data_IF_145111032192
#
_entry.id   IF_145111032192
#
_cell.length_a   1.000
_cell.length_b   1.000
_cell.length_c   1.000
_cell.angle_alpha   90.00
_cell.angle_beta   90.00
_cell.angle_gamma   90.00
#
_symmetry.space_group_name_H-M   'P 1'
#
loop_
_entity.id
_entity.type
_entity.pdbx_description
1 polymer ?
#
# COMPACT_ATOMS: atom_id res chain seq x y z
N UNK A 1 29.71 3.97 -6.33
CA UNK A 1 29.18 5.29 -5.75
C UNK A 1 27.67 5.97 -6.95
N UNK A 2 26.89 5.81 -5.56
CA UNK A 2 25.20 5.91 -6.17
C UNK A 2 25.49 7.01 -6.07
N UNK A 3 24.85 7.85 -7.28
CA UNK A 3 24.91 9.40 -7.18
C UNK A 3 23.80 9.91 -6.46
N UNK A 4 23.94 10.72 -5.75
CA UNK A 4 22.52 11.40 -5.23
C UNK A 4 21.95 12.05 -6.00
N UNK A 5 20.38 11.70 -6.00
CA UNK A 5 19.11 12.09 -7.01
C UNK A 5 18.97 13.42 -6.11
N UNK A 6 19.88 14.21 -6.66
CA UNK A 6 19.92 15.84 -6.73
C UNK A 6 18.39 16.76 -7.37
N UNK A 7 17.66 16.48 -6.62
CA UNK A 7 16.38 17.12 -7.15
C UNK A 7 16.71 18.67 -7.24
N UNK A 8 16.45 18.77 -8.77
CA UNK A 8 16.69 20.45 -9.02
C UNK A 8 16.42 21.27 -8.70
N UNK A 9 17.28 22.64 -7.83
CA UNK A 9 16.87 23.96 -7.53
C UNK A 9 16.18 24.51 -8.27
N UNK A 10 14.92 24.89 -7.21
CA UNK A 10 13.61 25.55 -7.59
C UNK A 10 12.96 24.89 -8.96
N UNK A 11 11.97 23.70 -8.21
CA UNK A 11 10.79 23.73 -8.76
C UNK A 11 10.00 24.25 -7.81
N UNK A 12 8.94 24.83 -8.43
CA UNK A 12 7.39 25.41 -7.36
C UNK A 12 6.81 23.69 -7.09
N UNK A 13 6.98 23.96 -5.79
CA UNK A 13 5.80 23.07 -5.09
C UNK A 13 4.64 22.30 -5.63
N UNK A 14 3.92 23.36 -6.54
CA UNK A 14 3.02 22.60 -7.15
C UNK A 14 3.59 21.61 -8.18
N UNK A 15 4.63 21.84 -8.84
CA UNK A 15 5.35 21.21 -9.67
C UNK A 15 5.77 19.44 -9.25
N UNK A 16 6.41 19.72 -8.29
CA UNK A 16 6.54 18.66 -7.53
C UNK A 16 5.58 17.70 -7.03
N UNK A 17 4.32 18.35 -6.10
CA UNK A 17 3.22 17.72 -6.29
C UNK A 17 2.63 17.10 -7.52
N UNK A 18 2.85 17.87 -8.69
CA UNK A 18 2.06 17.55 -10.10
C UNK A 18 3.32 15.67 -10.49
N UNK A 19 4.61 15.64 -9.93
CA UNK A 19 5.02 14.61 -11.03
C UNK A 19 5.04 13.87 -9.90
N UNK A 20 4.88 13.76 -8.06
CA UNK A 20 4.49 12.48 -7.68
C UNK A 20 2.89 12.37 -8.10
N UNK A 21 1.73 13.29 -8.28
CA UNK A 21 0.83 12.65 -8.36
C UNK A 21 0.70 11.33 -9.55
N UNK A 22 1.76 11.80 -10.84
CA UNK A 22 1.81 11.43 -11.94
C UNK A 22 2.45 9.77 -11.57
N UNK A 23 3.46 10.04 -10.89
CA UNK A 23 4.44 8.71 -10.50
C UNK A 23 3.34 7.67 -9.56
N UNK A 24 2.93 8.45 -8.31
CA UNK A 24 1.87 7.82 -7.79
C UNK A 24 1.02 6.86 -8.68
N UNK A 25 0.55 7.54 -9.82
CA UNK A 25 -0.29 6.72 -10.88
C UNK A 25 0.54 5.87 -11.87
N UNK A 26 1.96 6.19 -12.42
CA UNK A 26 2.37 5.13 -13.11
C UNK A 26 2.63 3.64 -12.70
N UNK A 27 3.10 4.10 -11.09
CA UNK A 27 3.96 2.80 -10.11
C UNK A 27 3.04 2.06 -9.92
N UNK A 28 3.39 0.57 -10.37
CA UNK A 28 2.53 -0.67 -10.38
C UNK A 28 2.64 -1.34 -8.70
N UNK A 29 3.58 -1.04 -8.37
CA UNK A 29 4.42 -0.95 -6.53
C UNK A 29 3.75 -0.22 -5.67
N UNK A 30 3.08 -1.16 -4.83
CA UNK A 30 1.96 -0.39 -3.70
C UNK A 30 3.24 0.22 -2.83
N UNK A 31 4.48 0.28 -2.51
CA UNK A 31 4.70 0.38 -1.84
C UNK A 31 5.64 1.98 -2.14
N UNK A 32 5.82 2.27 -3.58
CA UNK A 32 6.33 3.55 -3.82
C UNK A 32 5.10 3.97 -4.23
N UNK A 33 3.78 3.42 -4.42
CA UNK A 33 2.76 4.06 -4.47
C UNK A 33 2.51 5.31 -3.23
N UNK A 34 2.46 4.29 -1.83
CA UNK A 34 2.31 4.99 -0.60
C UNK A 34 3.07 6.02 -0.74
N UNK A 35 4.61 5.48 -0.43
CA UNK A 35 5.71 6.63 -0.57
C UNK A 35 5.45 8.28 -1.45
N UNK A 36 4.86 7.87 -2.60
CA UNK A 36 4.15 9.09 -3.41
C UNK A 36 3.55 9.85 -2.83
N UNK A 37 2.50 9.02 -1.94
CA UNK A 37 1.33 9.80 -1.44
C UNK A 37 1.72 10.17 -0.36
N UNK A 38 2.44 10.18 1.05
CA UNK A 38 3.54 10.89 2.42
C UNK A 38 3.75 12.00 1.28
N UNK A 39 4.86 11.83 0.70
CA UNK A 39 5.80 12.66 0.18
C UNK A 39 5.04 14.06 -0.34
N UNK A 40 3.59 13.59 -0.98
CA UNK A 40 2.45 14.94 -1.96
C UNK A 40 2.20 15.58 -0.24
N UNK A 41 1.68 14.50 0.25
CA UNK A 41 1.21 15.21 1.71
C UNK A 41 2.01 16.33 2.02
N UNK A 42 3.01 15.99 2.60
CA UNK A 42 4.22 17.00 3.39
C UNK A 42 4.33 18.38 2.33
N UNK A 43 4.11 18.20 0.88
CA UNK A 43 4.21 19.46 -0.23
C UNK A 43 3.17 19.97 -0.27
N UNK A 44 1.96 19.52 -0.41
CA UNK A 44 0.51 19.99 0.02
C UNK A 44 0.23 20.92 1.20
N UNK A 45 1.11 20.05 2.43
CA UNK A 45 0.83 21.05 3.62
C UNK A 45 1.65 22.47 3.77
N UNK A 46 2.84 22.46 2.95
CA UNK A 46 4.30 23.35 2.64
C UNK A 46 3.08 24.09 1.58
N UNK A 47 2.58 23.84 0.44
CA UNK A 47 1.82 25.12 -0.53
C UNK A 47 0.42 25.51 0.49
N UNK A 48 0.03 24.90 1.13
CA UNK A 48 -1.06 25.74 2.02
C UNK A 48 -0.43 26.38 3.43
N UNK A 49 0.79 26.28 3.68
CA UNK A 49 1.38 27.14 4.80
C UNK A 49 1.88 28.64 3.60
N UNK A 50 2.61 28.09 2.80
CA UNK A 50 3.05 29.28 2.31
C UNK A 50 2.03 30.22 1.16
N UNK A 51 0.67 29.74 1.17
CA UNK A 51 -0.24 30.42 0.72
C UNK A 51 0.46 30.43 -0.93
N UNK A 52 0.36 29.40 -1.37
CA UNK A 52 1.37 29.67 -2.51
C UNK A 52 0.61 29.03 -3.52
N UNK A 53 -0.02 29.99 -4.53
CA UNK A 53 -1.21 30.35 -5.68
C UNK A 53 -1.28 29.16 -6.14
N UNK A 54 -2.30 28.35 -6.69
CA UNK A 54 -2.44 27.34 -7.49
C UNK A 54 -2.76 27.70 -8.93
N UNK A 55 -2.58 27.61 -10.31
CA UNK A 55 -2.99 28.06 -11.22
C UNK A 55 -4.13 27.54 -11.50
N UNK A 56 -5.37 28.25 -12.23
CA UNK A 56 -7.04 28.35 -11.99
C UNK A 56 -6.77 27.01 -13.35
N UNK A 57 -5.79 27.43 -14.57
CA UNK A 57 -5.81 26.47 -15.59
C UNK A 57 -5.56 25.02 -14.87
N UNK A 58 -4.96 24.42 -14.10
CA UNK A 58 -4.11 23.10 -14.08
C UNK A 58 -5.31 22.92 -12.87
N UNK A 59 -6.12 23.43 -12.22
CA UNK A 59 -7.02 22.54 -11.24
C UNK A 59 -8.03 21.70 -11.32
N UNK A 60 -8.57 21.85 -12.68
CA UNK A 60 -9.29 20.58 -13.41
C UNK A 60 -8.32 19.02 -13.31
N UNK A 61 -6.85 19.55 -13.85
CA UNK A 61 -5.95 17.92 -14.22
C UNK A 61 -6.36 17.46 -12.79
N UNK A 62 -5.59 18.42 -11.47
CA UNK A 62 -5.08 17.96 -10.64
C UNK A 62 -6.31 17.38 -9.82
N UNK A 63 -7.73 18.12 -9.94
CA UNK A 63 -8.85 17.28 -9.39
C UNK A 63 -9.06 15.88 -10.42
N UNK A 64 -8.64 15.54 -11.55
CA UNK A 64 -9.30 14.31 -12.26
C UNK A 64 -7.89 13.41 -11.96
N UNK A 65 -6.65 14.02 -11.76
CA UNK A 65 -5.71 12.74 -11.09
C UNK A 65 -6.15 12.54 -9.60
N UNK A 66 -6.66 13.29 -8.39
CA UNK A 66 -7.03 12.80 -7.51
C UNK A 66 -8.38 11.95 -7.31
N UNK A 67 -8.94 12.30 -8.38
CA UNK A 67 -10.03 11.27 -8.32
C UNK A 67 -9.36 9.71 -9.00
N UNK A 68 -8.50 9.87 -9.65
CA UNK A 68 -8.22 8.38 -9.87
C UNK A 68 -7.06 7.75 -8.95
N UNK A 69 -6.44 8.26 -7.80
CA UNK A 69 -5.34 8.33 -6.61
C UNK A 69 -6.53 7.39 -6.06
N UNK A 70 -7.94 7.79 -5.81
CA UNK A 70 -8.72 7.96 -5.16
C UNK A 70 -9.26 6.31 -5.29
N UNK A 71 -9.62 6.33 -6.81
CA UNK A 71 -9.79 4.88 -7.04
C UNK A 71 -9.44 3.60 -7.35
N UNK A 72 -8.10 4.23 -7.48
CA UNK A 72 -6.93 2.83 -6.53
C UNK A 72 -6.53 2.58 -5.16
N UNK A 73 -6.83 3.22 -4.79
CA UNK A 73 -6.65 3.46 -3.18
C UNK A 73 -8.14 2.70 -2.51
N UNK A 74 -9.28 2.74 -3.23
CA UNK A 74 -10.75 1.78 -2.91
C UNK A 74 -10.11 0.55 -3.47
N UNK A 75 -9.28 0.26 -4.73
CA UNK A 75 -9.18 -0.86 -5.04
C UNK A 75 -8.18 -2.03 -4.08
N UNK A 76 -7.04 -1.11 -4.13
CA UNK A 76 -6.06 -1.94 -3.22
C UNK A 76 -6.58 -1.91 -1.47
N UNK A 77 -7.84 -1.48 -1.02
CA UNK A 77 -8.58 -1.35 -0.27
C UNK A 77 -9.71 -2.75 -0.09
N UNK A 78 -10.02 -2.85 -1.15
CA UNK A 78 -11.22 -4.11 -1.43
C UNK A 78 -9.96 -5.00 -1.25
N UNK A 79 -8.63 -5.25 -2.19
CA UNK A 79 -7.98 -6.56 -2.70
C UNK A 79 -7.73 -6.69 -0.94
N UNK A 80 -7.07 -5.73 -0.13
CA UNK A 80 -6.68 -6.37 0.63
C UNK A 80 -7.59 -7.40 1.97
N UNK A 81 -8.63 -6.44 1.70
CA UNK A 81 -9.78 -7.26 2.52
C UNK A 81 -10.29 -8.35 1.69
N UNK A 82 -10.31 -8.54 0.76
CA UNK A 82 -10.13 -9.90 0.28
C UNK A 82 -9.13 -10.84 0.39
N UNK A 83 -8.07 -10.80 0.32
CA UNK A 83 -6.75 -11.43 0.66
C UNK A 83 -6.68 -11.72 2.45
N UNK A 84 -7.22 -10.73 3.04
CA UNK A 84 -7.82 -11.14 4.59
C UNK A 84 -9.07 -12.38 4.89
N UNK A 85 -9.68 -12.38 4.28
CA UNK A 85 -10.95 -13.08 3.85
C UNK A 85 -10.28 -14.46 3.81
N UNK A 86 -9.69 -14.49 2.63
CA UNK A 86 -9.09 -15.85 1.62
C UNK A 86 -8.43 -16.25 2.94
N UNK A 87 -7.26 -15.49 3.84
CA UNK A 87 -6.39 -15.88 4.75
C UNK A 87 -7.50 -16.36 5.91
N UNK A 88 -7.93 -15.98 6.22
CA UNK A 88 -8.84 -16.54 7.40
C UNK A 88 -9.96 -17.69 7.61
N UNK A 89 -9.90 -17.82 5.96
CA UNK A 89 -10.83 -19.21 5.15
C UNK A 89 -9.74 -20.47 5.16
N UNK A 90 -8.63 -19.99 5.35
CA UNK A 90 -7.51 -21.00 4.75
C UNK A 90 -7.04 -21.45 6.26
N UNK A 91 -6.77 -20.29 6.98
CA UNK A 91 -6.67 -20.98 8.28
C UNK A 91 -7.74 -21.40 9.70
N UNK A 92 -9.22 -21.39 9.38
CA UNK A 92 -10.12 -21.85 9.22
C UNK A 92 -10.06 -23.82 9.01
N UNK A 93 -9.67 -23.64 7.58
CA UNK A 93 -9.48 -25.01 6.99
C UNK A 93 -8.46 -25.99 7.53
N UNK A 94 -7.71 -25.24 7.64
CA UNK A 94 -6.62 -25.74 8.64
C UNK A 94 -6.27 -26.72 9.73
N UNK A 95 -7.26 -26.06 10.65
CA UNK A 95 -7.85 -26.34 11.69
C UNK A 95 -8.80 -27.11 12.22
N UNK A 96 -9.78 -27.01 11.09
CA UNK A 96 -10.45 -28.45 10.85
C UNK A 96 -9.87 -29.31 10.46
N UNK A 97 -8.83 -29.81 9.65
CA UNK A 97 -7.61 -30.82 9.06
C UNK A 97 -7.41 -31.22 9.93
N UNK A 98 -6.35 -30.47 10.99
CA UNK A 98 -5.65 -30.81 11.70
C UNK A 98 -6.57 -31.55 13.16
N UNK A 99 -7.67 -31.10 13.10
CA UNK A 99 -8.42 -31.74 14.24
C UNK A 99 -9.20 -33.18 13.36
N UNK A 100 -9.01 -32.87 12.61
CA UNK A 100 -9.77 -34.23 11.49
C UNK A 100 -8.48 -35.45 11.37
N UNK A 101 -7.23 -35.16 11.99
CA UNK A 101 -6.04 -35.89 11.34
C UNK A 101 -5.61 -35.68 13.45
N UNK A 102 -6.34 -36.39 14.24
CA UNK A 102 -5.98 -37.09 15.34
C UNK A 102 -4.52 -37.70 14.65
N UNK A 103 -3.24 -37.31 15.51
CA UNK A 103 -1.98 -38.43 15.88
C UNK A 103 -2.57 -39.96 16.37
N UNK A 104 -2.65 -40.81 15.74
CA UNK A 104 -2.76 -42.29 15.85
C UNK A 104 -2.24 -42.31 17.40
N UNK A 105 -3.18 -42.77 18.04
CA UNK A 105 -2.56 -43.02 19.77
C UNK A 105 -1.29 -44.20 19.35
N UNK A 106 -0.24 -43.26 19.57
CA UNK A 106 0.65 -44.59 19.83
C UNK A 106 0.76 -45.51 21.06
N UNK A 107 1.01 -46.62 19.80
CA UNK A 107 0.63 -47.74 20.95
C UNK A 107 1.59 -47.94 21.80
N UNK A 108 1.23 -48.14 23.12
CA UNK A 108 2.16 -48.06 24.38
C UNK A 108 3.05 -49.50 24.14
N UNK A 109 3.74 -49.37 23.74
CA UNK A 109 5.10 -50.58 23.74
C UNK A 109 5.60 -49.97 25.25
N UNK A 110 5.07 -50.67 25.94
CA UNK A 110 5.65 -50.72 27.68
C UNK A 110 5.87 -51.98 28.07
N UNK A 111 6.64 -52.71 27.81
CA UNK A 111 7.40 -53.21 28.88
C UNK A 111 6.62 -55.30 29.16
N UNK A 112 6.89 -56.05 28.45
CA UNK A 112 7.01 -57.38 28.52
C UNK A 112 7.65 -57.13 29.20
N UNK A 113 7.81 -57.40 30.95
CA UNK A 113 9.17 -57.70 31.76
C UNK A 113 8.12 -58.17 33.48
N UNK A 114 7.57 -59.62 33.27
CA UNK A 114 7.23 -60.37 34.27
C UNK A 114 8.55 -61.00 34.14
#
# INVERSE_FOLDING_TARGET
>A
MSDDDKIPVDKSKIEAFKELSIRALETEETEVFVECLVKRQEIADAIARDDEPVPEEDIAEYLAREREILERLVDEKNRLIADINEHARSMRAVKVYRAKFPFPVMPAFVDTLT
#
